data_IF_877293893814
#
_entry.id   IF_877293893814
#
_cell.length_a   1.000
_cell.length_b   1.000
_cell.length_c   1.000
_cell.angle_alpha   90.00
_cell.angle_beta   90.00
_cell.angle_gamma   90.00
#
_symmetry.space_group_name_H-M   'P 1'
#
loop_
_entity.id
_entity.type
_entity.pdbx_description
1 polymer ?
#
# COMPACT_ATOMS: atom_id res chain seq x y z
N UNK A 1 40.67 -50.84 -1.88
CA UNK A 1 39.54 -49.76 -2.18
C UNK A 1 38.60 -50.28 -1.53
N UNK A 2 38.15 -49.88 -0.96
CA UNK A 2 36.63 -50.18 0.58
C UNK A 2 35.94 -49.52 -0.54
N UNK A 3 34.98 -50.17 -0.61
CA UNK A 3 33.89 -49.58 -1.75
C UNK A 3 32.53 -49.33 -0.52
N UNK A 4 32.28 -48.48 -0.11
CA UNK A 4 31.55 -47.68 0.94
C UNK A 4 30.08 -47.81 0.10
N UNK A 5 29.32 -49.00 0.79
CA UNK A 5 28.59 -49.76 0.32
C UNK A 5 27.23 -48.39 1.20
N UNK A 6 26.45 -47.47 0.49
CA UNK A 6 25.66 -46.45 0.71
C UNK A 6 24.69 -47.71 1.07
N UNK A 7 23.92 -46.94 2.32
CA UNK A 7 23.06 -47.88 3.13
C UNK A 7 21.47 -47.45 2.51
N UNK A 8 21.27 -48.36 1.49
CA UNK A 8 19.73 -48.18 0.98
C UNK A 8 18.43 -48.61 2.11
N UNK A 9 18.08 -47.85 2.88
CA UNK A 9 16.83 -48.37 3.90
C UNK A 9 15.72 -47.18 2.83
N UNK A 10 14.55 -48.68 2.39
CA UNK A 10 13.97 -46.86 2.20
C UNK A 10 12.36 -46.77 3.08
N UNK A 11 12.19 -45.66 2.50
CA UNK A 11 11.17 -45.14 3.61
C UNK A 11 10.02 -46.26 3.17
N UNK A 12 9.57 -46.28 4.76
CA UNK A 12 8.31 -47.00 4.96
C UNK A 12 6.87 -45.83 4.55
N UNK A 13 5.66 -46.72 3.95
CA UNK A 13 4.53 -45.77 3.59
C UNK A 13 4.33 -45.17 4.56
N UNK A 14 4.19 -45.73 6.23
CA UNK A 14 3.69 -45.14 7.15
C UNK A 14 4.15 -44.22 7.70
N UNK A 15 5.75 -44.01 7.65
CA UNK A 15 6.56 -42.97 7.63
C UNK A 15 6.36 -41.46 7.42
N UNK A 16 6.64 -41.48 5.59
CA UNK A 16 5.72 -40.98 4.74
C UNK A 16 4.07 -40.25 5.08
N UNK A 17 3.57 -41.25 5.59
CA UNK A 17 2.33 -40.73 5.94
C UNK A 17 1.93 -39.98 7.20
N UNK A 18 2.70 -40.34 7.75
CA UNK A 18 3.30 -39.38 9.52
C UNK A 18 3.39 -38.16 9.50
N UNK A 19 4.14 -38.06 7.77
CA UNK A 19 4.89 -36.67 7.50
C UNK A 19 3.45 -35.84 7.32
N UNK A 20 2.25 -36.48 6.29
CA UNK A 20 1.79 -35.74 5.26
C UNK A 20 0.38 -35.45 6.01
N UNK A 21 0.28 -36.06 7.22
CA UNK A 21 -1.03 -35.67 8.40
C UNK A 21 -0.13 -34.42 8.80
N UNK A 22 1.19 -34.48 9.79
CA UNK A 22 1.55 -33.26 10.32
C UNK A 22 1.45 -32.15 9.32
N UNK A 23 1.76 -32.40 8.46
CA UNK A 23 2.26 -30.95 7.47
C UNK A 23 0.58 -30.80 6.98
N UNK A 24 -0.43 -31.81 7.23
CA UNK A 24 -1.36 -31.10 6.37
C UNK A 24 -2.59 -30.16 7.60
N UNK A 25 -2.05 -30.68 8.95
CA UNK A 25 -2.68 -30.23 10.30
C UNK A 25 -2.00 -29.01 10.45
N UNK A 26 -0.92 -28.76 9.95
CA UNK A 26 0.35 -27.28 10.25
C UNK A 26 -0.05 -26.41 8.57
N UNK A 27 -0.78 -27.06 7.64
CA UNK A 27 -1.17 -26.25 6.63
C UNK A 27 -2.56 -25.79 6.52
N UNK A 28 -3.87 -26.48 7.48
CA UNK A 28 -4.42 -25.52 7.57
C UNK A 28 -4.55 -24.71 8.48
N UNK A 29 -3.73 -24.54 9.69
CA UNK A 29 -3.41 -23.10 10.36
C UNK A 29 -3.21 -21.98 10.05
N UNK A 30 -1.66 -22.38 8.95
CA UNK A 30 -0.96 -21.63 8.35
C UNK A 30 -2.12 -20.49 7.20
N UNK A 31 -3.22 -21.49 6.24
CA UNK A 31 -3.41 -20.54 5.79
C UNK A 31 -4.48 -19.20 6.00
N UNK A 32 -5.47 -19.51 7.59
CA UNK A 32 -6.34 -18.35 7.93
C UNK A 32 -5.28 -17.51 8.51
N UNK A 33 -4.34 -17.98 9.03
CA UNK A 33 -2.88 -16.61 9.57
C UNK A 33 -2.63 -15.85 8.68
N UNK A 34 -2.13 -16.25 6.70
CA UNK A 34 -1.99 -15.71 6.19
C UNK A 34 -2.78 -14.68 5.93
N UNK A 35 -4.13 -14.92 5.64
CA UNK A 35 -5.53 -14.01 5.27
C UNK A 35 -5.41 -12.76 6.04
N UNK A 36 -5.19 -12.66 7.52
CA UNK A 36 -5.32 -11.60 8.31
C UNK A 36 -4.24 -11.03 8.04
N UNK A 37 -2.68 -11.29 7.68
CA UNK A 37 -1.25 -10.34 7.55
C UNK A 37 -1.55 -10.01 6.49
N UNK A 38 -1.90 -10.86 4.85
CA UNK A 38 -2.39 -10.11 3.78
C UNK A 38 -2.99 -8.93 3.90
N UNK A 39 -4.32 -8.72 4.38
CA UNK A 39 -4.92 -7.83 4.65
C UNK A 39 -4.04 -6.47 5.34
N UNK A 40 -3.29 -6.85 6.65
CA UNK A 40 -2.64 -6.17 7.23
C UNK A 40 -1.76 -5.28 6.34
N UNK A 41 -0.91 -6.27 5.23
CA UNK A 41 -0.08 -5.30 4.43
C UNK A 41 -0.73 -4.62 3.31
N UNK A 42 -1.99 -4.99 2.72
CA UNK A 42 -2.48 -4.26 1.96
C UNK A 42 -3.57 -2.73 2.58
N UNK A 43 -3.44 -2.56 3.98
CA UNK A 43 -3.69 -1.23 4.68
C UNK A 43 -2.37 -0.39 4.43
N UNK A 44 -1.55 -0.86 5.36
CA UNK A 44 -0.14 -0.67 5.11
C UNK A 44 0.46 0.22 3.95
N UNK A 45 0.39 -0.81 2.98
CA UNK A 45 0.54 -0.42 1.66
C UNK A 45 -0.04 0.73 1.16
N UNK A 46 -1.41 0.95 1.24
CA UNK A 46 -2.15 2.04 0.90
C UNK A 46 -1.88 3.17 2.03
N UNK A 47 -1.65 3.21 3.15
CA UNK A 47 -0.85 4.20 3.83
C UNK A 47 0.77 4.49 3.17
N UNK A 48 1.43 3.84 3.16
CA UNK A 48 2.61 3.82 2.34
C UNK A 48 2.46 4.82 0.95
N UNK A 49 1.38 4.12 -0.07
CA UNK A 49 0.90 5.14 -1.09
C UNK A 49 0.72 6.75 -1.42
N UNK A 50 -0.06 7.19 -0.36
CA UNK A 50 0.01 8.11 0.52
C UNK A 50 0.80 8.76 1.06
N UNK A 51 2.25 8.37 1.61
CA UNK A 51 3.19 8.63 1.59
C UNK A 51 3.77 9.27 0.68
N UNK A 52 4.25 8.35 -0.49
CA UNK A 52 4.82 8.30 -1.68
C UNK A 52 4.00 9.79 -2.64
N UNK A 53 2.47 9.85 -2.38
CA UNK A 53 1.87 11.00 -3.07
C UNK A 53 2.58 12.58 -2.14
N UNK A 54 2.70 12.29 -0.51
CA UNK A 54 3.30 13.61 0.01
C UNK A 54 4.65 13.58 -0.61
N UNK A 55 5.06 13.13 -0.63
CA UNK A 55 6.66 13.12 -0.63
C UNK A 55 6.78 13.58 -2.02
N UNK A 56 6.33 13.14 -3.61
CA UNK A 56 6.02 13.39 -4.48
C UNK A 56 5.46 15.20 -4.37
N UNK A 57 4.35 15.47 -3.86
CA UNK A 57 4.48 16.67 -3.42
C UNK A 57 5.02 18.09 -2.88
N UNK A 58 5.61 17.01 -1.99
CA UNK A 58 6.70 17.88 -1.47
C UNK A 58 7.99 18.37 -1.79
N UNK A 59 8.17 17.75 -3.18
CA UNK A 59 9.41 17.87 -4.01
C UNK A 59 8.80 18.87 -4.95
N UNK A 60 7.46 18.67 -5.40
CA UNK A 60 6.72 19.65 -6.50
C UNK A 60 6.79 20.78 -5.98
N UNK A 61 6.11 20.88 -4.33
CA UNK A 61 5.90 22.07 -3.99
C UNK A 61 7.34 23.01 -3.39
N UNK A 62 8.61 22.40 -3.57
CA UNK A 62 9.82 22.98 -3.29
C UNK A 62 10.67 23.86 -4.56
N UNK A 63 9.81 23.03 -5.69
CA UNK A 63 10.54 23.71 -6.94
C UNK A 63 9.39 24.54 -7.23
N UNK A 64 8.06 25.11 -6.80
CA UNK A 64 6.96 25.84 -7.04
C UNK A 64 7.40 27.03 -6.23
N UNK A 65 8.19 27.23 -4.87
CA UNK A 65 8.05 28.19 -3.87
C UNK A 65 9.06 28.77 -4.35
N UNK A 66 10.33 28.29 -5.44
CA UNK A 66 11.23 28.97 -5.69
C UNK A 66 11.07 30.04 -6.81
N UNK A 67 10.15 29.96 -7.46
CA UNK A 67 9.18 30.54 -8.53
C UNK A 67 8.20 31.62 -8.17
N UNK A 68 7.90 31.55 -6.85
CA UNK A 68 6.74 32.42 -5.80
C UNK A 68 5.28 32.46 -6.23
N UNK A 69 5.24 30.90 -6.22
CA UNK A 69 4.00 30.56 -6.35
C UNK A 69 2.81 30.45 -5.38
N UNK A 70 2.07 30.84 -4.91
CA UNK A 70 1.41 30.08 -3.87
C UNK A 70 0.27 28.82 -4.40
N UNK A 71 1.22 27.42 -3.78
CA UNK A 71 0.16 26.84 -4.17
C UNK A 71 -0.45 26.30 -2.63
N UNK A 72 -1.84 26.15 -2.48
CA UNK A 72 -2.48 25.68 -1.49
C UNK A 72 -3.22 24.19 -1.57
N UNK A 73 -3.03 23.85 -3.03
CA UNK A 73 -3.46 22.05 -3.49
C UNK A 73 -2.63 21.54 -4.65
N UNK A 74 -2.47 20.41 -4.41
CA UNK A 74 -1.69 19.44 -5.08
C UNK A 74 -2.41 18.60 -6.09
N UNK A 75 -2.79 18.14 -7.04
CA UNK A 75 -3.20 17.11 -7.35
C UNK A 75 -2.71 15.93 -7.77
N UNK A 76 -2.96 15.01 -7.85
CA UNK A 76 -2.86 13.97 -8.06
C UNK A 76 -1.88 13.50 -9.57
N UNK A 77 -2.38 14.20 -10.86
CA UNK A 77 -2.66 14.46 -11.79
C UNK A 77 -1.39 15.24 -12.16
N UNK A 78 -1.16 16.42 -11.57
CA UNK A 78 -0.34 17.51 -11.78
C UNK A 78 0.93 16.83 -11.13
N UNK A 79 1.12 15.90 -10.34
CA UNK A 79 2.41 15.43 -9.78
C UNK A 79 2.76 14.07 -11.13
N UNK A 80 2.04 13.81 -12.06
CA UNK A 80 1.99 12.87 -13.09
C UNK A 80 2.48 13.44 -13.91
N UNK A 81 1.69 14.80 -14.35
CA UNK A 81 2.11 15.13 -15.13
C UNK A 81 3.49 15.89 -15.29
N UNK A 82 3.95 16.32 -14.23
CA UNK A 82 5.48 16.80 -14.06
C UNK A 82 6.33 15.85 -13.63
N UNK A 83 6.45 14.35 -13.86
CA UNK A 83 6.89 13.55 -13.62
C UNK A 83 7.87 12.79 -12.46
N UNK A 84 6.85 13.48 -11.46
CA UNK A 84 7.20 13.75 -10.36
C UNK A 84 6.47 12.49 -9.30
N UNK A 85 5.88 11.53 -9.93
CA UNK A 85 4.94 10.31 -8.95
C UNK A 85 5.06 9.28 -10.56
N UNK A 86 5.08 8.29 -10.25
CA UNK A 86 4.78 6.91 -10.84
C UNK A 86 2.93 6.58 -10.84
N UNK A 87 2.35 5.85 -12.14
CA UNK A 87 1.48 5.08 -11.75
C UNK A 87 1.11 4.65 -9.95
N UNK A 88 0.30 4.74 -9.13
CA UNK A 88 0.26 4.01 -8.19
C UNK A 88 -0.34 3.05 -8.54
N UNK A 89 -0.22 1.98 -7.94
CA UNK A 89 -0.84 0.60 -7.74
C UNK A 89 -1.42 0.16 -6.40
N UNK A 90 -3.15 -0.24 -6.18
CA UNK A 90 -3.74 -0.36 -5.38
C UNK A 90 -3.59 -1.68 -5.07
N UNK A 91 -3.07 -1.68 -4.08
CA UNK A 91 -2.89 -3.09 -2.95
C UNK A 91 -4.14 -3.76 -2.83
N UNK A 92 -5.56 -3.44 -2.93
CA UNK A 92 -6.69 -4.04 -2.42
C UNK A 92 -7.38 -4.61 -4.00
N UNK A 93 -7.09 -4.16 -5.15
CA UNK A 93 -8.03 -4.67 -6.21
C UNK A 93 -6.44 -4.81 -7.22
N UNK A 94 -5.43 -4.54 -7.16
CA UNK A 94 -3.78 -4.54 -7.53
C UNK A 94 -3.73 -3.58 -9.19
N UNK A 95 -4.96 -2.97 -9.43
CA UNK A 95 -4.92 -2.08 -10.53
C UNK A 95 -4.37 -0.71 -10.15
N UNK A 96 -3.99 -0.19 -11.00
CA UNK A 96 -2.77 1.03 -11.58
C UNK A 96 -4.35 2.35 -11.37
N UNK A 97 -3.75 3.33 -10.36
CA UNK A 97 -4.37 4.39 -10.21
C UNK A 97 -4.29 5.18 -11.62
N UNK A 98 -5.66 5.56 -12.10
CA UNK A 98 -5.29 6.07 -13.41
C UNK A 98 -5.57 8.11 -13.20
N UNK A 99 -4.47 9.30 -13.42
CA UNK A 99 -4.07 9.76 -13.09
C UNK A 99 -4.75 11.19 -13.51
N UNK A 100 -5.83 10.84 -14.38
CA UNK A 100 -7.31 11.50 -15.37
C UNK A 100 -8.06 11.28 -14.30
N UNK A 101 -8.67 10.63 -13.90
CA UNK A 101 -10.02 10.35 -13.16
C UNK A 101 -9.52 10.13 -12.00
N UNK A 102 -8.31 10.17 -11.16
CA UNK A 102 -8.06 10.22 -9.62
C UNK A 102 -8.04 11.47 -9.15
N UNK A 103 -9.10 11.79 -8.24
CA UNK A 103 -9.37 12.94 -7.41
C UNK A 103 -8.15 13.28 -6.09
N UNK A 104 -7.35 12.55 -5.75
CA UNK A 104 -6.46 12.64 -5.02
C UNK A 104 -5.55 13.90 -5.07
N UNK A 105 -5.56 14.39 -3.77
CA UNK A 105 -4.68 15.65 -3.40
C UNK A 105 -4.40 15.68 -2.16
N UNK A 106 -3.06 17.07 -2.21
CA UNK A 106 -2.66 17.27 -0.96
C UNK A 106 -2.45 18.89 -0.74
N UNK A 107 -3.15 18.91 0.38
CA UNK A 107 -2.80 20.79 0.91
C UNK A 107 -1.86 21.24 1.38
N UNK A 108 -1.54 22.30 0.99
CA UNK A 108 -0.11 22.70 1.48
C UNK A 108 -0.16 24.04 2.02
N UNK A 109 0.67 24.27 3.34
CA UNK A 109 0.53 25.29 4.43
C UNK A 109 2.60 25.72 4.78
N UNK A 110 2.28 26.96 4.14
CA UNK A 110 3.59 27.50 4.16
C UNK A 110 4.49 26.51 4.44
N UNK A 111 4.78 26.10 3.01
CA UNK A 111 5.72 25.30 2.73
C UNK A 111 5.93 23.68 3.32
N UNK A 112 4.72 23.59 4.51
CA UNK A 112 4.87 21.97 4.28
C UNK A 112 3.58 21.32 4.03
N UNK A 113 3.46 20.12 3.61
CA UNK A 113 2.31 19.50 3.66
C UNK A 113 1.58 19.23 4.50
N UNK A 114 0.67 19.58 4.71
CA UNK A 114 -0.60 19.54 6.62
C UNK A 114 -1.13 18.39 6.43
N UNK A 115 -1.53 18.26 4.90
CA UNK A 115 -3.23 17.50 5.13
C UNK A 115 -2.97 16.82 3.77
N UNK A 116 -3.54 15.60 3.51
CA UNK A 116 -3.62 14.84 2.00
C UNK A 116 -4.88 14.19 2.14
N UNK A 117 -6.03 13.96 0.80
CA UNK A 117 -6.88 13.00 0.43
C UNK A 117 -6.57 11.47 -0.07
N UNK A 118 -5.91 10.90 -0.24
CA UNK A 118 -5.52 9.87 -1.23
C UNK A 118 -6.62 8.74 -1.35
N UNK A 119 -7.13 8.53 -2.62
CA UNK A 119 -8.30 7.72 -3.02
C UNK A 119 -8.17 6.56 -3.91
N UNK A 120 -7.97 5.57 -3.67
CA UNK A 120 -8.09 4.50 -4.32
C UNK A 120 -9.49 3.90 -5.07
N UNK A 121 -9.20 2.39 -5.11
CA UNK A 121 -10.76 2.06 -6.54
C UNK A 121 -11.48 1.65 -5.17
N UNK A 122 -11.31 1.11 -4.28
CA UNK A 122 -12.30 0.44 -3.06
C UNK A 122 -11.83 0.90 -1.97
N UNK A 123 -10.86 1.88 -1.29
CA UNK A 123 -10.32 2.56 -0.32
C UNK A 123 -9.89 3.74 -0.05
N UNK A 124 -10.18 4.69 0.69
CA UNK A 124 -9.96 5.91 0.66
C UNK A 124 -9.04 6.42 2.16
N UNK A 125 -7.86 7.21 2.45
CA UNK A 125 -7.94 8.33 3.35
C UNK A 125 -8.18 9.47 3.33
N UNK A 126 -9.77 9.91 2.83
CA UNK A 126 -10.18 11.66 3.18
C UNK A 126 -11.59 11.30 3.86
N UNK A 127 -11.95 11.99 4.50
CA UNK A 127 -13.00 12.52 5.47
C UNK A 127 -14.13 12.65 4.35
N UNK A 128 -15.24 12.88 4.41
CA UNK A 128 -16.57 13.29 4.05
C UNK A 128 -17.33 13.87 4.28
N UNK A 129 -17.55 15.01 3.69
CA UNK A 129 -18.29 16.10 4.46
C UNK A 129 -19.60 16.57 3.17
N UNK A 130 -20.71 16.20 3.02
CA UNK A 130 -21.56 15.83 2.04
C UNK A 130 -21.41 14.74 0.73
N UNK A 131 -20.79 15.81 -0.66
CA UNK A 131 -20.50 15.19 -1.88
C UNK A 131 -18.67 15.30 -1.74
N UNK A 132 -18.37 16.17 -1.03
CA UNK A 132 -17.28 16.62 -0.69
C UNK A 132 -16.11 15.93 -0.16
N UNK A 133 -15.05 15.28 -0.53
CA UNK A 133 -13.95 14.97 0.55
C UNK A 133 -13.32 16.06 0.94
N UNK A 134 -12.83 16.00 2.57
CA UNK A 134 -12.09 16.56 3.25
C UNK A 134 -10.40 15.60 3.86
N UNK A 135 -9.33 16.57 3.44
CA UNK A 135 -8.53 15.81 4.02
C UNK A 135 -8.18 15.84 5.07
N UNK A 136 -7.24 14.68 5.06
CA UNK A 136 -7.02 14.31 6.48
C UNK A 136 -5.72 14.95 7.39
N UNK A 137 -5.73 15.68 8.37
CA UNK A 137 -4.08 15.67 8.74
C UNK A 137 -2.95 14.60 8.90
N UNK A 138 -1.62 14.92 8.25
CA UNK A 138 -0.81 14.01 7.45
C UNK A 138 -0.81 13.34 9.17
N UNK A 139 -0.17 13.97 10.15
CA UNK A 139 0.19 13.41 11.95
C UNK A 139 -0.76 12.58 12.12
N UNK A 140 -1.94 12.39 11.60
CA UNK A 140 -3.28 11.47 11.95
C UNK A 140 -3.38 10.17 11.65
N UNK A 141 -2.52 10.19 10.10
CA UNK A 141 -2.92 9.28 9.19
C UNK A 141 -2.40 7.80 9.28
N UNK A 142 -3.14 6.90 9.93
CA UNK A 142 -3.52 5.18 9.96
C UNK A 142 -4.09 4.61 9.23
N UNK A 143 -3.84 3.38 9.21
CA UNK A 143 -4.95 2.21 9.03
C UNK A 143 -5.83 2.18 9.47
N UNK A 144 -6.63 2.88 10.48
CA UNK A 144 -7.67 2.95 10.96
C UNK A 144 -8.80 4.11 10.38
N UNK A 145 -7.99 5.30 9.81
CA UNK A 145 -8.99 6.07 9.15
C UNK A 145 -9.44 5.68 7.58
N UNK A 146 -8.48 4.35 7.08
CA UNK A 146 -9.00 3.92 5.79
C UNK A 146 -10.52 3.53 5.58
N UNK A 147 -11.19 4.44 4.60
CA UNK A 147 -12.77 4.05 4.54
C UNK A 147 -13.16 3.59 3.42
N UNK A 148 -14.76 2.92 3.25
CA UNK A 148 -14.56 2.90 2.02
C UNK A 148 -14.77 4.11 0.68
N UNK A 149 -13.81 3.90 -0.11
CA UNK A 149 -14.38 5.11 -1.10
C UNK A 149 -15.73 5.29 -1.77
#
# INVERSE_FOLDING_TARGET
MDIVKLNQKGLTLVELLAVIVIMGIIGMIAVLAIGQIIEKSKHQAFVANAHTLKDAATLYAKESLLHDNELTEISYKTLYENNMIEKIRDPFTNKTLDPGTNKSFVMVTKETIESICFIGETKKLCGIDGEDYTPVLMKDINEDLISSN
#
